data_IF_442766102166
#
_entry.id   IF_442766102166
#
_cell.length_a   1.000
_cell.length_b   1.000
_cell.length_c   1.000
_cell.angle_alpha   90.00
_cell.angle_beta   90.00
_cell.angle_gamma   90.00
#
_symmetry.space_group_name_H-M   'P 1'
#
loop_
_entity.id
_entity.type
_entity.pdbx_description
1 polymer ?
#
# COMPACT_ATOMS: atom_id res chain seq x y z
N UNK A 1 -31.92 -10.79 30.39
CA UNK A 1 -31.67 -9.76 30.65
C UNK A 1 -30.50 -9.31 30.29
N UNK A 2 -29.85 -8.47 29.51
CA UNK A 2 -28.51 -8.79 28.64
C UNK A 2 -27.48 -8.64 28.83
N UNK A 3 -26.76 -9.10 28.50
CA UNK A 3 -24.90 -8.83 28.81
C UNK A 3 -24.32 -8.04 28.61
N UNK A 4 -23.98 -7.25 29.41
CA UNK A 4 -22.61 -6.10 29.45
C UNK A 4 -21.75 -5.44 27.99
N UNK A 5 -22.42 -4.11 27.78
CA UNK A 5 -21.65 -3.16 26.85
C UNK A 5 -20.40 -3.22 27.96
N UNK A 6 -18.96 -3.34 27.38
CA UNK A 6 -18.47 -2.88 27.79
C UNK A 6 -17.88 -1.67 26.78
N UNK A 7 -17.37 -0.72 26.81
CA UNK A 7 -17.39 0.73 25.74
C UNK A 7 -15.56 0.21 25.71
N UNK A 8 -15.38 -0.43 24.46
CA UNK A 8 -14.08 0.25 23.75
C UNK A 8 -13.63 1.19 24.29
N UNK A 9 -12.76 1.81 25.42
CA UNK A 9 -12.23 2.96 25.05
C UNK A 9 -10.95 2.93 23.76
N UNK A 10 -11.77 3.25 22.84
CA UNK A 10 -10.87 3.40 21.46
C UNK A 10 -9.48 4.64 22.15
N UNK A 11 -8.56 4.84 21.91
CA UNK A 11 -7.48 5.45 22.23
C UNK A 11 -8.39 6.81 20.91
N UNK A 12 -7.89 8.03 20.93
CA UNK A 12 -8.13 8.94 20.26
C UNK A 12 -7.56 9.16 18.91
N UNK A 13 -8.27 8.77 17.70
CA UNK A 13 -8.16 8.99 16.57
C UNK A 13 -6.90 10.06 16.06
N UNK A 14 -6.03 9.87 15.39
CA UNK A 14 -5.07 10.88 15.23
C UNK A 14 -5.82 11.83 13.64
N UNK A 15 -5.80 12.76 14.28
CA UNK A 15 -6.56 13.61 13.60
C UNK A 15 -6.48 13.31 11.82
N UNK A 16 -7.48 13.10 11.25
CA UNK A 16 -7.42 12.82 9.83
C UNK A 16 -6.87 13.61 9.20
N UNK A 17 -7.03 15.20 9.90
CA UNK A 17 -6.04 16.29 9.64
C UNK A 17 -4.75 16.04 9.49
N UNK A 18 -3.97 15.51 9.92
CA UNK A 18 -2.08 15.57 10.35
C UNK A 18 -2.08 14.78 8.82
N UNK A 19 -2.78 13.50 9.04
CA UNK A 19 -2.63 12.19 7.33
C UNK A 19 -2.48 13.19 6.17
N UNK A 20 -3.69 14.00 6.12
CA UNK A 20 -4.02 15.15 4.75
C UNK A 20 -2.79 15.92 4.47
N UNK A 21 -2.14 16.19 5.29
CA UNK A 21 -0.46 17.15 5.18
C UNK A 21 0.55 16.47 4.97
N UNK A 22 0.64 15.28 5.32
CA UNK A 22 1.85 14.36 5.42
C UNK A 22 2.16 13.51 3.78
N UNK A 23 1.06 13.17 3.83
CA UNK A 23 0.75 12.43 2.39
C UNK A 23 1.20 13.15 1.07
N UNK A 24 1.03 14.84 1.01
CA UNK A 24 1.42 15.30 -0.29
C UNK A 24 3.14 15.50 0.07
N UNK A 25 3.07 15.96 1.06
CA UNK A 25 4.97 16.06 1.24
C UNK A 25 5.62 14.76 0.73
N UNK A 26 4.97 13.85 1.19
CA UNK A 26 6.15 12.53 0.80
C UNK A 26 5.77 12.06 -0.93
N UNK A 27 4.55 12.92 -1.66
CA UNK A 27 4.00 12.66 -2.71
C UNK A 27 5.54 13.20 -3.98
N UNK A 28 5.96 14.18 -3.63
CA UNK A 28 7.37 15.25 -4.22
C UNK A 28 8.26 14.05 -3.94
N UNK A 29 8.60 13.72 -2.92
CA UNK A 29 9.76 12.35 -2.70
C UNK A 29 9.57 11.37 -3.05
N UNK A 30 8.79 10.82 -3.86
CA UNK A 30 8.95 9.60 -5.08
C UNK A 30 8.30 9.87 -6.44
N UNK A 31 8.16 11.29 -6.70
CA UNK A 31 7.98 11.87 -7.99
C UNK A 31 9.61 11.42 -8.41
N UNK A 32 9.54 10.79 -9.66
CA UNK A 32 10.78 11.03 -10.60
C UNK A 32 10.59 11.91 -11.44
N UNK A 33 11.55 12.71 -12.11
CA UNK A 33 11.23 13.32 -13.30
C UNK A 33 11.66 11.90 -14.33
N UNK A 34 12.56 10.71 -14.31
CA UNK A 34 12.26 9.55 -15.38
C UNK A 34 11.08 9.00 -15.36
N UNK A 35 10.03 9.27 -14.50
CA UNK A 35 9.02 8.72 -14.76
C UNK A 35 7.65 9.72 -15.48
N UNK A 36 7.19 9.02 -16.45
CA UNK A 36 6.61 9.71 -17.85
C UNK A 36 5.33 10.63 -17.04
N UNK A 37 4.47 10.31 -16.17
CA UNK A 37 3.31 11.18 -15.63
C UNK A 37 3.78 10.99 -14.07
N UNK A 38 3.59 12.03 -13.62
CA UNK A 38 3.87 12.91 -12.14
C UNK A 38 2.79 12.88 -11.35
N UNK A 39 1.33 12.54 -12.00
CA UNK A 39 0.68 11.86 -11.37
C UNK A 39 0.63 10.63 -10.69
N UNK A 40 1.80 10.16 -10.31
CA UNK A 40 1.80 8.59 -10.32
C UNK A 40 3.53 8.12 -9.42
N UNK A 41 3.26 6.96 -8.75
CA UNK A 41 5.06 6.50 -8.28
C UNK A 41 5.41 5.85 -9.78
N UNK A 42 5.84 6.17 -10.83
CA UNK A 42 6.11 5.25 -11.37
C UNK A 42 7.66 4.53 -11.29
N UNK A 43 8.02 3.57 -12.42
CA UNK A 43 8.98 2.36 -11.85
C UNK A 43 10.22 3.05 -11.51
N UNK A 44 10.81 4.03 -11.06
CA UNK A 44 11.88 5.06 -10.65
C UNK A 44 11.80 5.46 -9.23
N UNK A 45 10.23 6.04 -9.02
CA UNK A 45 9.81 6.36 -8.04
C UNK A 45 9.56 4.90 -7.21
N UNK A 46 9.49 3.71 -7.45
CA UNK A 46 8.63 2.65 -6.89
C UNK A 46 9.92 1.57 -6.55
N UNK A 47 10.95 2.29 -7.32
CA UNK A 47 12.41 1.07 -7.14
C UNK A 47 12.91 2.06 -5.65
N UNK A 48 13.03 3.39 -5.55
CA UNK A 48 13.33 4.06 -3.92
C UNK A 48 12.31 4.38 -3.33
N UNK A 49 10.78 4.10 -3.72
CA UNK A 49 10.14 3.28 -2.16
C UNK A 49 10.61 2.17 -1.42
N UNK A 50 10.95 1.53 -2.49
CA UNK A 50 11.07 -0.14 -2.30
C UNK A 50 12.23 -0.53 -1.19
N UNK A 51 13.32 0.58 -2.07
CA UNK A 51 14.99 0.83 -1.39
C UNK A 51 14.42 1.19 0.06
N UNK A 52 13.84 1.88 0.29
CA UNK A 52 13.60 3.11 1.34
C UNK A 52 12.68 2.14 2.78
N UNK A 53 11.70 1.34 1.73
CA UNK A 53 11.22 0.60 2.54
C UNK A 53 11.96 -0.52 2.88
N UNK A 54 13.69 -1.06 2.75
CA UNK A 54 14.70 -2.43 2.62
C UNK A 54 13.82 -3.39 2.36
N UNK A 55 12.77 -3.65 1.48
CA UNK A 55 12.44 -4.38 -0.04
C UNK A 55 12.79 -4.88 -0.72
N UNK A 56 13.41 -6.02 -1.22
CA UNK A 56 13.29 -6.57 -2.83
C UNK A 56 12.29 -6.57 -3.13
N UNK A 57 12.21 -6.14 -4.88
CA UNK A 57 10.55 -5.96 -5.92
C UNK A 57 10.00 -7.00 -6.00
N UNK A 58 11.07 -8.20 -5.65
CA UNK A 58 10.81 -9.94 -5.95
C UNK A 58 9.83 -10.32 -4.37
N UNK A 59 10.20 -9.60 -3.54
CA UNK A 59 9.76 -9.77 -2.20
C UNK A 59 8.31 -10.19 -1.64
N UNK A 60 7.28 -10.69 -1.73
CA UNK A 60 6.20 -11.30 -1.39
C UNK A 60 5.45 -10.29 -0.95
N UNK A 61 6.17 -9.33 0.47
CA UNK A 61 5.31 -8.57 1.33
C UNK A 61 5.54 -7.18 0.62
N UNK A 62 6.19 -6.99 -0.99
CA UNK A 62 5.85 -5.80 -2.00
C UNK A 62 4.58 -6.38 -2.47
N UNK A 63 4.59 -7.14 -2.64
CA UNK A 63 2.75 -7.88 -3.50
C UNK A 63 1.66 -7.99 -1.91
N UNK A 64 2.06 -8.12 -1.07
CA UNK A 64 1.11 -8.03 0.07
C UNK A 64 1.17 -6.03 0.59
N UNK A 65 1.55 -5.24 -0.24
CA UNK A 65 1.52 -3.73 0.30
C UNK A 65 1.05 -3.31 -1.16
N UNK A 66 1.00 -4.03 -2.28
CA UNK A 66 -0.21 -3.83 -3.43
C UNK A 66 -1.39 -3.79 -3.43
N UNK A 67 -1.45 -5.15 -2.56
CA UNK A 67 -3.21 -5.99 -2.26
C UNK A 67 -3.47 -4.38 -1.00
N UNK A 68 -2.70 -4.36 -0.27
CA UNK A 68 -3.33 -3.57 1.09
C UNK A 68 -3.85 -2.27 0.03
N UNK A 69 -2.83 -1.47 -0.66
CA UNK A 69 -2.73 -0.01 -1.29
C UNK A 69 -4.15 -0.33 -2.48
N UNK A 70 -4.37 -2.05 -2.66
CA UNK A 70 -5.62 -1.81 -4.12
C UNK A 70 -4.82 -1.44 -4.91
N UNK A 71 -3.12 -1.28 -5.65
CA UNK A 71 -2.98 -1.04 -6.66
C UNK A 71 -3.92 -1.74 -7.78
N UNK A 72 -4.01 -1.12 -8.52
CA UNK A 72 -4.43 -2.11 -10.01
C UNK A 72 -3.29 -2.13 -10.87
N UNK A 73 -2.02 -1.79 -11.41
CA UNK A 73 -1.00 -1.69 -11.44
C UNK A 73 0.29 -2.03 -11.26
N UNK A 74 1.23 -3.25 -12.13
CA UNK A 74 2.51 -3.57 -11.76
C UNK A 74 3.38 -2.64 -11.49
N UNK A 75 4.19 -1.99 -10.65
CA UNK A 75 5.76 -1.53 -10.88
C UNK A 75 4.70 0.18 -10.74
N UNK A 76 3.75 0.53 -10.23
CA UNK A 76 3.18 2.11 -10.34
C UNK A 76 2.33 2.09 -9.49
N UNK A 77 2.18 2.74 -8.73
CA UNK A 77 0.94 3.35 -7.82
C UNK A 77 0.17 4.79 -8.15
N UNK A 78 -0.61 5.07 -8.52
CA UNK A 78 -1.11 6.02 -8.74
C UNK A 78 -1.18 7.05 -7.09
N UNK A 79 -1.18 8.05 -7.16
CA UNK A 79 -1.30 8.98 -5.60
C UNK A 79 -2.36 8.50 -5.04
N UNK A 80 -3.48 8.37 -5.67
CA UNK A 80 -5.21 8.12 -4.99
C UNK A 80 -4.46 6.62 -4.59
N UNK A 81 -4.27 5.28 -4.70
CA UNK A 81 -3.88 4.25 -4.76
C UNK A 81 -3.15 4.66 -3.17
N UNK A 82 -1.85 4.80 -3.23
CA UNK A 82 -1.47 5.36 -2.26
C UNK A 82 -1.47 6.19 -1.01
N UNK A 83 -2.29 7.21 -1.46
CA UNK A 83 -2.95 8.41 -0.45
C UNK A 83 -3.74 7.45 0.83
N UNK A 84 -4.80 6.72 -0.27
CA UNK A 84 -6.23 5.86 0.60
C UNK A 84 -5.41 4.89 0.97
N UNK A 85 -4.48 3.57 0.33
CA UNK A 85 -4.17 2.59 1.32
C UNK A 85 -3.23 3.03 2.64
N UNK A 86 -2.45 4.32 2.42
CA UNK A 86 -2.04 4.36 3.64
C UNK A 86 -2.85 4.99 4.61
N UNK A 87 -3.95 6.22 4.23
CA UNK A 87 -5.51 6.31 5.24
C UNK A 87 -5.84 4.76 5.76
N UNK A 88 -6.47 3.85 5.21
CA UNK A 88 -6.85 3.11 5.54
C UNK A 88 -5.91 2.26 6.56
N UNK A 89 -4.34 2.20 6.26
CA UNK A 89 -3.67 1.46 7.00
C UNK A 89 -3.42 2.35 8.32
N UNK A 90 -3.64 3.53 8.65
CA UNK A 90 -3.47 4.60 9.32
C UNK A 90 -1.55 4.80 9.68
N UNK A 91 -1.64 4.95 8.44
CA UNK A 91 0.48 4.91 8.48
C UNK A 91 0.59 6.48 8.18
N UNK A 92 1.57 7.35 8.74
CA UNK A 92 1.93 8.57 8.31
C UNK A 92 3.28 8.40 8.16
N UNK A 93 3.98 7.70 8.62
CA UNK A 93 5.52 7.16 8.21
C UNK A 93 5.92 6.32 7.83
N UNK A 94 7.51 6.13 6.51
CA UNK A 94 7.62 4.74 5.92
C UNK A 94 8.28 4.14 7.66
N UNK A 95 8.85 4.26 8.53
CA UNK A 95 8.79 3.58 9.59
C UNK A 95 8.01 3.04 9.92
N UNK A 96 6.55 3.67 10.19
CA UNK A 96 5.12 2.86 10.47
C UNK A 96 5.33 1.94 9.37
N UNK A 97 5.34 2.02 8.19
CA UNK A 97 4.97 1.39 7.17
C UNK A 97 5.69 -0.22 7.27
N UNK A 98 6.89 0.40 7.74
CA UNK A 98 7.79 -0.66 7.69
C UNK A 98 7.88 -1.68 8.61
N UNK A 99 7.19 -1.04 9.73
CA UNK A 99 6.64 -1.61 11.13
C UNK A 99 5.45 -2.52 10.59
N UNK A 100 4.63 -1.91 10.15
CA UNK A 100 3.26 -2.72 9.71
C UNK A 100 3.55 -3.80 8.76
N UNK A 101 4.22 -4.32 7.66
CA UNK A 101 4.71 -4.95 6.93
C UNK A 101 4.17 -6.24 7.26
N UNK A 102 4.84 -6.55 8.45
CA UNK A 102 5.10 -7.91 8.90
C UNK A 102 3.61 -8.50 9.90
N UNK A 103 3.09 -7.27 10.47
CA UNK A 103 1.31 -7.61 10.74
C UNK A 103 0.32 -7.70 9.30
N UNK A 104 0.99 -7.33 8.37
CA UNK A 104 -0.07 -7.42 7.22
C UNK A 104 0.69 -9.06 6.77
N UNK A 105 1.72 -9.52 6.86
CA UNK A 105 1.64 -10.56 6.32
C UNK A 105 1.06 -11.44 7.79
N UNK A 106 1.03 -11.28 8.85
CA UNK A 106 0.57 -12.15 9.84
C UNK A 106 -1.33 -12.45 9.72
N UNK A 107 -1.62 -11.48 8.94
CA UNK A 107 -3.44 -11.33 8.60
C UNK A 107 -3.54 -12.17 7.32
N UNK A 108 -2.59 -12.53 6.73
CA UNK A 108 -2.54 -13.95 5.38
C UNK A 108 -2.98 -15.18 6.18
N UNK A 109 -3.01 -15.13 7.63
CA UNK A 109 -2.39 -16.18 8.26
C UNK A 109 -4.65 -16.86 8.34
N UNK A 110 -5.20 -15.69 8.15
CA UNK A 110 -6.42 -15.84 8.30
C UNK A 110 -7.21 -16.27 6.40
N UNK A 111 -7.50 -17.29 6.51
CA UNK A 111 -8.07 -17.70 5.19
C UNK A 111 -8.91 -17.24 4.57
N UNK A 112 -9.55 -16.05 5.13
CA UNK A 112 -10.53 -15.37 4.03
C UNK A 112 -9.43 -13.66 3.49
N UNK A 113 -8.68 -14.02 4.33
CA UNK A 113 -7.46 -12.33 3.99
C UNK A 113 -6.56 -13.52 2.92
N UNK A 114 -6.14 -14.42 3.24
CA UNK A 114 -5.92 -14.99 2.03
C UNK A 114 -6.45 -15.37 0.97
N UNK A 115 -7.54 -15.37 0.86
CA UNK A 115 -8.41 -15.38 -0.14
C UNK A 115 -8.25 -14.37 -1.02
N UNK A 116 -8.68 -13.50 -0.53
CA UNK A 116 -8.86 -12.03 -0.66
C UNK A 116 -7.46 -11.68 -1.58
N UNK A 117 -6.50 -11.92 -1.37
CA UNK A 117 -5.13 -11.48 -1.25
C UNK A 117 -4.80 -12.43 -2.71
N UNK A 118 -5.34 -13.72 -2.85
CA UNK A 118 -4.84 -14.76 -3.24
C UNK A 118 -5.95 -13.75 -4.92
N UNK A 119 -6.71 -13.76 -4.97
CA UNK A 119 -7.60 -13.20 -5.64
C UNK A 119 -7.41 -12.25 -6.24
N UNK A 120 -7.01 -11.17 -5.61
CA UNK A 120 -6.55 -9.84 -6.12
C UNK A 120 -4.77 -10.48 -6.96
N UNK A 121 -3.92 -11.21 -6.39
CA UNK A 121 -2.58 -11.24 -7.15
C UNK A 121 -2.70 -12.20 -8.62
N UNK A 122 -3.46 -12.72 -8.52
CA UNK A 122 -4.23 -13.67 -9.92
C UNK A 122 -4.69 -12.25 -10.70
N UNK A 123 -5.88 -11.11 -10.27
CA UNK A 123 -5.95 -10.26 -11.50
C UNK A 123 -4.25 -9.31 -11.58
N UNK A 124 -3.54 -9.07 -10.89
CA UNK A 124 -3.01 -8.29 -10.37
C UNK A 124 -1.52 -8.58 -11.36
N UNK A 125 -1.18 -9.87 -11.51
CA UNK A 125 -0.44 -10.39 -12.61
C UNK A 125 -1.00 -10.80 -14.34
N UNK A 126 -2.66 -10.40 -13.74
CA UNK A 126 -2.99 -10.67 -15.37
C UNK A 126 -2.92 -9.13 -16.14
N UNK A 127 -3.26 -8.30 -15.35
CA UNK A 127 -2.99 -6.39 -15.84
C UNK A 127 -1.56 -6.48 -16.68
N UNK A 128 -0.24 -6.93 -15.65
CA UNK A 128 1.11 -7.13 -16.66
C UNK A 128 0.81 -7.88 -18.23
N UNK A 129 0.16 -9.44 -17.76
CA UNK A 129 0.32 -10.19 -19.07
C UNK A 129 -0.24 -9.43 -20.56
N UNK A 130 -1.34 -8.46 -19.92
CA UNK A 130 -2.08 -7.92 -21.07
C UNK A 130 -1.51 -6.40 -21.86
N UNK A 131 -0.10 -6.05 -21.18
CA UNK A 131 0.53 -5.25 -21.96
C UNK A 131 1.54 -5.95 -22.88
N UNK A 132 1.06 -6.36 -23.55
CA UNK A 132 2.11 -7.41 -24.68
C UNK A 132 2.87 -6.28 -25.51
N UNK A 133 3.68 -6.39 -25.42
CA UNK A 133 5.48 -6.58 -26.17
C UNK A 133 4.75 -5.63 -27.62
N UNK A 134 4.72 -4.67 -27.86
CA UNK A 134 4.46 -4.12 -29.25
C UNK A 134 5.19 -3.07 -29.79
N UNK A 135 6.08 -3.14 -30.17
CA UNK A 135 7.23 -2.75 -31.34
C UNK A 135 8.14 -1.57 -29.64
#
# INVERSE_FOLDING_TARGET
>A
MPFSFVPYFWPPLPCLCSLHKIVPARIEHFADRQDADPSRIGPHGMLRFLTELGLDAEDRNVLILAWKLRAKTQCEFTWQEFSTGLTEMRVDTLDKLKAKIPLLNDELRNPQNFRDFYQFTFNYARVSSQRTLGE
#
